data_IF_752065606847
#
_entry.id   IF_752065606847
#
_cell.length_a   1.000
_cell.length_b   1.000
_cell.length_c   1.000
_cell.angle_alpha   90.00
_cell.angle_beta   90.00
_cell.angle_gamma   90.00
#
_symmetry.space_group_name_H-M   'P 1'
#
loop_
_entity.id
_entity.type
_entity.pdbx_description
1 polymer ?
#
# COMPACT_ATOMS: atom_id res chain seq x y z
N UNK A 1 23.35 16.98 1.62
CA UNK A 1 22.69 17.68 2.39
C UNK A 1 22.86 17.21 4.09
N UNK A 2 22.75 18.31 5.32
CA UNK A 2 22.95 17.54 6.27
C UNK A 2 21.75 18.27 7.27
N UNK A 3 21.66 17.38 8.35
CA UNK A 3 20.35 17.14 9.23
C UNK A 3 20.69 17.89 10.45
N UNK A 4 19.89 18.65 10.92
CA UNK A 4 20.14 19.04 12.10
C UNK A 4 19.01 18.67 12.91
N UNK A 5 19.21 17.96 14.50
CA UNK A 5 18.85 16.91 15.14
C UNK A 5 18.54 17.74 16.13
N UNK A 6 17.24 18.08 16.99
CA UNK A 6 17.37 18.90 18.07
C UNK A 6 16.23 18.59 19.13
N UNK A 7 16.27 18.48 20.02
CA UNK A 7 15.16 17.88 21.08
C UNK A 7 14.51 19.40 21.96
N UNK A 8 13.20 19.30 21.68
CA UNK A 8 12.81 20.56 22.66
C UNK A 8 11.23 20.28 23.28
N UNK A 9 10.99 20.47 24.56
CA UNK A 9 9.79 20.57 24.80
C UNK A 9 8.52 20.56 24.04
N UNK A 10 7.26 20.16 24.08
CA UNK A 10 6.13 20.05 22.83
C UNK A 10 5.67 21.60 22.67
N UNK A 11 6.00 22.59 24.01
CA UNK A 11 5.20 23.83 23.79
C UNK A 11 6.63 24.62 22.84
N UNK A 12 7.64 24.14 22.51
CA UNK A 12 8.35 24.96 21.80
C UNK A 12 8.45 24.70 20.31
N UNK A 13 7.62 23.61 19.85
CA UNK A 13 8.03 23.07 18.64
C UNK A 13 7.86 24.15 17.36
N UNK A 14 6.46 24.77 17.48
CA UNK A 14 5.96 25.33 16.38
C UNK A 14 6.99 26.80 16.20
N UNK A 15 7.00 27.58 17.54
CA UNK A 15 7.95 28.48 17.53
C UNK A 15 10.09 28.01 16.42
N UNK A 16 9.95 26.99 17.06
CA UNK A 16 11.60 26.33 16.53
C UNK A 16 11.04 25.97 15.17
N UNK A 17 10.07 25.21 14.64
CA UNK A 17 10.31 25.25 13.36
C UNK A 17 9.83 25.98 12.70
N UNK A 18 8.88 27.19 13.13
CA UNK A 18 9.02 28.78 12.15
C UNK A 18 10.39 29.34 12.41
N UNK A 19 11.54 29.08 13.06
CA UNK A 19 12.52 29.81 12.87
C UNK A 19 13.84 29.09 12.20
N UNK A 20 13.41 27.33 12.02
CA UNK A 20 14.21 26.95 10.91
C UNK A 20 13.77 26.95 9.67
N UNK A 21 12.56 26.56 9.49
CA UNK A 21 11.93 27.04 8.11
C UNK A 21 12.45 28.80 7.34
N UNK A 22 12.60 29.62 8.16
CA UNK A 22 12.76 30.88 8.28
C UNK A 22 14.53 31.20 8.08
N UNK A 23 15.24 30.23 8.26
CA UNK A 23 16.36 29.97 7.91
C UNK A 23 16.83 28.94 6.65
N UNK A 24 16.26 28.64 5.78
CA UNK A 24 16.16 28.24 4.40
C UNK A 24 15.92 26.60 4.88
N UNK A 25 15.49 26.18 6.16
CA UNK A 25 15.31 24.30 6.20
C UNK A 25 14.32 23.80 5.10
N UNK A 26 15.10 23.02 4.46
CA UNK A 26 14.41 22.33 2.82
C UNK A 26 12.75 21.97 3.74
N UNK A 27 13.03 21.15 4.58
CA UNK A 27 11.91 20.63 5.67
C UNK A 27 11.98 20.41 7.08
N UNK A 28 11.64 20.67 7.82
CA UNK A 28 11.04 20.41 9.14
C UNK A 28 10.50 19.08 9.59
N UNK A 29 10.64 18.14 10.36
CA UNK A 29 9.96 16.79 10.40
C UNK A 29 9.76 16.85 12.18
N UNK A 30 8.85 16.48 12.76
CA UNK A 30 8.57 16.31 14.06
C UNK A 30 8.13 15.28 14.47
N UNK A 31 9.05 14.59 15.52
CA UNK A 31 9.00 13.14 16.06
C UNK A 31 8.52 13.09 17.17
N UNK A 32 8.17 12.13 18.08
CA UNK A 32 8.34 11.68 19.84
C UNK A 32 9.97 12.04 20.02
N UNK A 33 9.97 12.44 21.04
CA UNK A 33 11.93 12.05 21.39
C UNK A 33 12.03 10.64 22.15
N UNK A 34 10.90 9.88 22.53
CA UNK A 34 11.25 9.30 23.16
C UNK A 34 10.32 7.63 21.91
N UNK A 35 10.77 7.86 20.67
CA UNK A 35 10.21 6.82 19.99
C UNK A 35 11.35 5.60 19.84
N UNK A 36 10.45 4.34 19.67
CA UNK A 36 11.61 3.41 20.06
C UNK A 36 11.63 2.70 21.53
N UNK A 37 11.61 3.58 22.45
CA UNK A 37 11.40 3.09 23.79
C UNK A 37 10.15 2.84 24.41
N UNK A 38 9.87 2.23 25.96
CA UNK A 38 9.10 1.74 26.47
C UNK A 38 8.27 3.04 26.92
N UNK A 39 8.01 4.37 26.85
CA UNK A 39 7.65 5.81 27.53
C UNK A 39 7.30 6.41 25.49
N UNK A 40 6.95 5.89 24.58
CA UNK A 40 6.92 6.32 22.98
C UNK A 40 4.96 6.31 23.67
N UNK A 41 4.85 7.68 23.19
CA UNK A 41 3.61 7.76 22.89
C UNK A 41 2.96 8.20 21.64
N UNK A 42 1.86 7.27 21.09
CA UNK A 42 1.48 7.33 19.79
C UNK A 42 0.37 8.42 19.82
N UNK A 43 0.64 9.64 18.96
CA UNK A 43 -0.40 11.07 18.77
C UNK A 43 -1.73 10.47 18.24
N UNK A 44 -1.55 9.43 17.60
CA UNK A 44 -2.38 8.59 16.58
C UNK A 44 -3.10 7.69 16.78
N UNK A 45 -4.41 7.71 17.50
CA UNK A 45 -4.82 6.44 17.46
C UNK A 45 -5.67 5.94 16.46
N UNK A 46 -5.76 4.38 16.53
CA UNK A 46 -6.59 3.39 15.78
C UNK A 46 -8.04 4.17 15.14
N UNK A 47 -8.10 3.87 13.49
CA UNK A 47 -9.44 4.91 13.28
C UNK A 47 -10.37 4.37 14.18
N UNK A 48 -11.44 5.35 14.38
CA UNK A 48 -12.30 4.95 15.46
C UNK A 48 -12.18 5.09 17.07
N UNK A 49 -10.68 5.13 17.98
CA UNK A 49 -10.46 5.85 19.04
C UNK A 49 -10.71 7.53 18.83
N UNK A 50 -10.18 7.57 20.65
CA UNK A 50 -10.42 9.30 20.72
C UNK A 50 -8.84 9.76 20.74
N UNK A 51 -8.37 10.86 20.25
CA UNK A 51 -7.21 11.36 20.30
C UNK A 51 -6.14 11.24 21.74
N UNK A 52 -5.14 10.53 21.86
CA UNK A 52 -4.90 10.07 23.24
C UNK A 52 -4.50 11.71 23.56
N UNK A 53 -5.19 11.66 24.63
CA UNK A 53 -5.28 13.11 25.86
C UNK A 53 -4.19 13.82 26.18
N UNK A 54 -2.65 13.29 25.66
CA UNK A 54 -1.53 13.84 26.17
C UNK A 54 -1.04 14.46 25.07
N UNK A 55 -0.36 15.02 24.60
CA UNK A 55 0.73 15.45 23.79
C UNK A 55 2.36 15.05 24.21
N UNK A 56 3.33 14.65 23.52
CA UNK A 56 4.84 14.88 23.46
C UNK A 56 5.12 15.71 24.87
N UNK A 57 5.84 14.99 25.58
CA UNK A 57 6.65 16.23 26.48
C UNK A 57 8.21 16.38 25.73
N UNK A 58 8.58 15.96 25.26
CA UNK A 58 9.68 16.23 23.81
C UNK A 58 9.64 15.93 23.08
N UNK A 59 9.87 16.57 21.77
CA UNK A 59 10.39 16.24 20.80
C UNK A 59 11.31 16.56 20.09
N UNK A 60 11.39 15.35 18.86
CA UNK A 60 12.72 15.49 17.97
C UNK A 60 12.05 16.33 16.91
N UNK A 61 13.31 17.39 16.65
CA UNK A 61 13.14 18.18 15.24
C UNK A 61 14.04 17.30 14.86
N UNK A 62 13.86 17.00 13.37
CA UNK A 62 14.97 17.11 12.17
C UNK A 62 14.34 18.04 11.17
N UNK A 63 15.36 19.00 10.84
CA UNK A 63 15.84 20.14 9.62
C UNK A 63 16.47 19.74 8.85
N UNK A 64 16.29 19.50 7.37
CA UNK A 64 16.91 19.32 6.43
C UNK A 64 17.88 20.74 5.73
N UNK A 65 19.10 20.47 4.98
CA UNK A 65 19.61 21.75 4.99
C UNK A 65 20.58 21.31 3.95
N UNK A 66 20.64 22.40 2.84
CA UNK A 66 21.58 22.49 1.51
C UNK A 66 23.07 21.73 1.69
N UNK A 67 23.12 22.57 2.78
CA UNK A 67 24.67 22.86 3.10
C UNK A 67 25.21 22.69 4.64
N UNK A 68 26.62 22.38 5.36
CA UNK A 68 26.94 22.88 6.44
C UNK A 68 26.80 24.07 7.41
N UNK A 69 27.04 25.31 6.38
CA UNK A 69 26.93 26.22 6.95
C UNK A 69 25.52 26.39 7.04
N UNK A 70 24.33 26.70 6.25
CA UNK A 70 23.63 26.37 7.01
C UNK A 70 22.39 26.14 7.96
N UNK A 71 23.02 24.91 8.34
CA UNK A 71 22.47 23.95 9.44
C UNK A 71 23.27 24.53 10.62
N UNK A 72 24.46 24.92 10.62
CA UNK A 72 25.06 25.29 11.43
C UNK A 72 24.67 26.52 12.15
N UNK A 73 24.31 27.52 11.19
CA UNK A 73 23.50 28.77 11.23
C UNK A 73 22.32 29.06 12.14
N UNK A 74 21.50 28.16 11.89
CA UNK A 74 20.13 27.69 12.15
C UNK A 74 20.25 26.90 13.54
N UNK A 75 20.88 26.35 13.65
CA UNK A 75 21.23 25.42 15.21
C UNK A 75 21.98 26.23 15.98
N UNK A 76 22.73 27.83 15.78
CA UNK A 76 23.38 28.77 16.67
C UNK A 76 22.29 29.29 17.35
N UNK A 77 21.45 30.23 16.28
CA UNK A 77 19.86 30.93 16.24
C UNK A 77 19.25 30.29 17.07
N UNK A 78 18.79 28.83 16.83
CA UNK A 78 17.84 27.95 17.60
C UNK A 78 17.99 28.31 19.16
N UNK A 79 19.61 27.59 19.20
CA UNK A 79 20.17 28.26 20.89
C UNK A 79 20.35 28.70 21.73
N UNK A 80 20.48 30.59 20.67
CA UNK A 80 20.32 31.61 21.35
C UNK A 80 18.62 32.30 21.60
N UNK A 81 18.35 31.44 20.97
CA UNK A 81 16.70 32.19 21.42
C UNK A 81 16.15 31.37 22.77
N UNK A 82 16.45 30.31 22.82
CA UNK A 82 15.47 29.43 23.70
C UNK A 82 16.92 28.93 25.27
N UNK A 83 17.96 29.38 24.79
CA UNK A 83 18.81 29.23 25.91
C UNK A 83 19.36 27.09 26.00
N UNK A 84 20.02 27.09 27.36
CA UNK A 84 20.40 25.35 27.63
C UNK A 84 19.32 24.78 27.88
N UNK A 85 18.08 25.19 27.21
CA UNK A 85 17.19 23.65 27.31
C UNK A 85 17.00 22.78 26.29
N UNK A 86 17.73 23.33 25.13
CA UNK A 86 18.06 22.04 24.34
C UNK A 86 18.79 21.24 24.49
N UNK A 87 18.22 19.98 24.76
CA UNK A 87 19.15 18.84 24.60
C UNK A 87 19.82 18.53 23.40
N UNK A 88 20.59 17.88 23.48
CA UNK A 88 21.18 17.42 21.77
C UNK A 88 21.10 18.15 20.46
N UNK A 89 21.86 18.93 20.57
CA UNK A 89 21.86 19.58 19.49
C UNK A 89 22.65 18.68 18.14
N UNK A 90 22.82 17.88 17.27
CA UNK A 90 23.51 17.42 16.38
C UNK A 90 23.32 17.64 15.13
N UNK A 91 24.58 17.98 14.36
CA UNK A 91 24.84 17.96 12.86
C UNK A 91 25.11 16.91 12.20
N UNK A 92 24.56 16.43 11.38
CA UNK A 92 24.98 15.14 10.13
C UNK A 92 24.95 15.76 9.21
N UNK A 93 25.97 15.04 8.50
CA UNK A 93 25.64 14.08 6.75
C UNK A 93 24.64 13.21 6.62
N UNK A 94 23.78 14.31 5.56
CA UNK A 94 22.92 13.10 5.09
C UNK A 94 23.66 12.82 4.18
N UNK A 95 24.07 10.92 4.16
CA UNK A 95 24.19 10.14 3.49
C UNK A 95 24.11 10.46 1.92
N UNK A 96 24.69 10.79 0.79
CA UNK A 96 23.82 10.41 -0.57
C UNK A 96 23.88 9.18 -0.91
N UNK A 97 22.72 8.75 -0.04
CA UNK A 97 22.13 7.07 -0.11
C UNK A 97 21.44 7.09 -1.52
N UNK A 98 21.43 6.25 -2.49
CA UNK A 98 21.06 6.10 -3.55
C UNK A 98 19.80 4.72 -2.97
N UNK A 99 18.30 6.02 -2.90
CA UNK A 99 17.28 5.73 -2.25
C UNK A 99 16.97 4.53 -3.26
N UNK A 100 17.00 4.99 -4.50
CA UNK A 100 16.21 3.71 -5.52
C UNK A 100 17.09 2.18 -5.26
N UNK A 101 17.98 2.27 -5.00
CA UNK A 101 18.62 1.04 -4.51
C UNK A 101 18.23 0.61 -3.52
N UNK A 102 18.31 1.18 -2.19
CA UNK A 102 17.73 1.08 -0.88
C UNK A 102 16.07 0.74 -1.14
N UNK A 103 15.20 1.56 -1.74
CA UNK A 103 13.74 0.75 -1.94
C UNK A 103 13.73 -0.42 -3.08
N UNK A 104 14.84 -0.64 -4.04
CA UNK A 104 14.86 -1.92 -4.75
C UNK A 104 15.09 -3.40 -4.20
N UNK A 105 16.10 -2.74 -2.82
CA UNK A 105 16.87 -4.41 -1.93
C UNK A 105 15.50 -4.33 -0.96
N UNK A 106 14.31 -4.01 -1.05
CA UNK A 106 13.33 -4.41 0.03
C UNK A 106 12.18 -4.87 -0.56
N UNK A 107 12.22 -4.76 -2.38
CA UNK A 107 11.48 -5.95 -2.92
C UNK A 107 11.77 -6.96 -3.58
N UNK A 108 11.85 -8.60 -3.11
CA UNK A 108 12.64 -9.67 -3.49
C UNK A 108 11.52 -10.26 -4.32
N UNK A 109 11.77 -11.20 -5.52
CA UNK A 109 10.88 -12.15 -6.53
C UNK A 109 10.07 -12.66 -5.12
N UNK A 110 8.70 -12.44 -5.41
CA UNK A 110 7.46 -13.36 -4.66
C UNK A 110 6.98 -14.52 -5.34
N UNK A 111 6.89 -15.69 -4.80
CA UNK A 111 6.61 -16.88 -5.56
C UNK A 111 5.33 -17.02 -5.24
N UNK A 112 4.81 -17.10 -6.27
CA UNK A 112 3.09 -17.25 -6.02
C UNK A 112 2.60 -18.94 -5.68
N UNK A 113 3.21 -19.48 -7.07
CA UNK A 113 3.49 -21.03 -7.18
C UNK A 113 4.55 -21.83 -7.88
N UNK A 114 5.59 -22.47 -7.54
CA UNK A 114 6.75 -22.99 -8.08
C UNK A 114 6.87 -22.64 -9.65
N UNK A 115 5.64 -22.07 -10.62
CA UNK A 115 5.74 -21.72 -11.76
C UNK A 115 5.35 -20.70 -11.97
N UNK A 116 4.90 -19.54 -11.34
CA UNK A 116 4.30 -18.32 -11.26
C UNK A 116 5.23 -17.21 -10.16
N UNK A 117 5.61 -16.33 -10.54
CA UNK A 117 6.66 -15.58 -10.11
C UNK A 117 6.12 -14.09 -10.37
N UNK A 118 5.75 -13.12 -9.12
CA UNK A 118 6.07 -11.33 -9.21
C UNK A 118 7.35 -10.98 -9.27
N UNK A 119 7.88 -10.83 -10.42
CA UNK A 119 9.61 -10.19 -9.86
C UNK A 119 9.57 -9.06 -10.39
N UNK A 120 9.89 -7.68 -9.71
CA UNK A 120 10.48 -6.70 -10.32
C UNK A 120 11.00 -5.94 -11.13
N UNK A 121 11.26 -5.36 -11.99
CA UNK A 121 12.59 -5.16 -13.13
C UNK A 121 13.65 -5.52 -12.93
N UNK A 122 14.39 -4.62 -11.67
CA UNK A 122 15.82 -4.92 -11.60
C UNK A 122 15.94 -6.75 -11.03
N UNK A 123 15.23 -7.18 -10.78
CA UNK A 123 15.62 -8.79 -10.80
C UNK A 123 15.23 -10.04 -11.88
N UNK A 124 16.18 -10.85 -11.78
CA UNK A 124 16.71 -12.00 -12.51
C UNK A 124 15.05 -12.64 -12.18
N UNK A 125 14.83 -13.68 -13.30
CA UNK A 125 14.04 -14.51 -13.47
C UNK A 125 14.24 -15.66 -12.75
N UNK A 126 13.49 -16.45 -11.49
CA UNK A 126 13.84 -17.14 -11.43
C UNK A 126 13.53 -18.59 -12.05
N UNK A 127 14.90 -19.76 -12.23
CA UNK A 127 14.82 -20.35 -13.36
C UNK A 127 13.77 -21.19 -13.66
N UNK A 128 12.59 -21.81 -12.19
CA UNK A 128 11.46 -22.41 -12.46
C UNK A 128 10.41 -21.30 -13.12
N UNK A 129 10.58 -20.77 -12.59
CA UNK A 129 9.59 -19.53 -13.10
C UNK A 129 8.85 -19.85 -14.97
N UNK A 130 7.78 -20.38 -15.04
CA UNK A 130 7.21 -20.01 -16.44
C UNK A 130 6.44 -19.16 -16.57
N UNK A 131 5.44 -18.93 -15.67
CA UNK A 131 4.40 -17.36 -15.66
C UNK A 131 5.30 -16.23 -14.92
N UNK A 132 6.23 -14.77 -15.22
CA UNK A 132 6.63 -14.25 -14.65
C UNK A 132 5.19 -12.84 -14.87
N UNK A 133 4.83 -12.27 -14.15
CA UNK A 133 4.68 -11.16 -13.37
C UNK A 133 5.31 -9.75 -13.32
N UNK A 134 5.80 -8.81 -14.34
CA UNK A 134 6.40 -8.18 -14.06
C UNK A 134 5.71 -6.68 -13.31
N UNK A 135 6.74 -5.93 -11.88
CA UNK A 135 5.37 -5.44 -11.22
C UNK A 135 6.46 -4.72 -10.37
N UNK A 136 6.81 -3.31 -10.69
CA UNK A 136 7.59 -2.72 -9.59
C UNK A 136 6.58 -2.02 -8.68
N UNK A 137 7.26 -2.12 -7.19
CA UNK A 137 6.51 -1.14 -5.97
C UNK A 137 6.38 0.62 -6.93
N UNK A 138 5.08 0.70 -6.55
CA UNK A 138 5.07 2.23 -6.99
C UNK A 138 3.87 2.69 -6.41
N UNK A 139 3.43 3.86 -6.80
CA UNK A 139 2.03 4.55 -5.81
C UNK A 139 1.45 3.93 -5.83
N UNK A 140 0.71 3.25 -6.99
CA UNK A 140 -0.48 2.16 -6.95
C UNK A 140 -0.19 1.08 -5.95
N UNK A 141 -1.29 1.12 -5.23
CA UNK A 141 -1.76 -0.20 -4.10
C UNK A 141 -1.07 -1.79 -4.82
N UNK A 142 -0.95 -2.67 -4.25
CA UNK A 142 -0.98 -3.82 -4.88
C UNK A 142 0.47 -4.35 -5.09
N UNK A 143 1.53 -3.87 -4.72
CA UNK A 143 2.81 -4.75 -4.67
C UNK A 143 3.17 -6.43 -4.89
N UNK A 144 1.83 -6.86 -4.71
CA UNK A 144 2.11 -8.56 -4.55
C UNK A 144 2.77 -9.08 -3.35
N UNK A 145 3.27 -8.67 -2.79
CA UNK A 145 3.92 -8.73 -1.26
C UNK A 145 2.96 -9.22 -0.22
N UNK A 146 2.18 -8.39 -0.46
CA UNK A 146 0.54 -8.75 0.54
C UNK A 146 0.05 -9.95 0.68
N UNK A 147 -0.23 -10.88 1.85
CA UNK A 147 -0.73 -12.16 2.02
C UNK A 147 -1.91 -11.98 0.83
N UNK A 148 -3.33 -11.34 0.89
CA UNK A 148 -4.17 -11.52 0.35
C UNK A 148 -4.12 -11.43 -1.75
N UNK A 149 -3.30 -10.28 -2.13
CA UNK A 149 -2.79 -10.62 -3.22
C UNK A 149 -2.33 -12.01 -3.58
N UNK A 150 -1.19 -12.00 -2.67
CA UNK A 150 -0.83 -13.83 -2.97
C UNK A 150 -2.00 -14.82 -2.66
N UNK A 151 -3.10 -14.82 -2.28
CA UNK A 151 -4.24 -15.94 -2.30
C UNK A 151 -4.82 -15.46 -3.25
N UNK A 152 -5.33 -14.26 -4.12
CA UNK A 152 -6.00 -14.26 -5.00
C UNK A 152 -5.24 -14.83 -6.34
N UNK A 153 -3.84 -14.11 -6.61
CA UNK A 153 -3.16 -14.86 -7.96
C UNK A 153 -2.62 -16.46 -7.53
N UNK A 154 -2.56 -16.59 -6.28
CA UNK A 154 -2.40 -18.24 -6.47
C UNK A 154 -3.70 -19.03 -6.43
N UNK A 155 -4.86 -18.54 -6.56
CA UNK A 155 -6.18 -19.26 -7.38
C UNK A 155 -6.15 -18.67 -8.13
N UNK A 156 -6.50 -17.84 -8.92
CA UNK A 156 -6.22 -17.37 -10.59
C UNK A 156 -5.78 -18.50 -11.19
N UNK A 157 -3.80 -18.52 -10.98
CA UNK A 157 -2.59 -19.71 -11.00
C UNK A 157 -3.32 -20.90 -11.55
N UNK A 158 -4.31 -21.82 -9.92
CA UNK A 158 -5.09 -22.63 -10.06
C UNK A 158 -6.33 -22.68 -10.80
N UNK A 159 -6.42 -21.72 -11.63
CA UNK A 159 -8.32 -21.91 -12.19
C UNK A 159 -7.42 -21.26 -13.47
N UNK A 160 -6.58 -21.86 -14.66
CA UNK A 160 -6.40 -20.61 -15.63
C UNK A 160 -7.34 -21.09 -16.75
N UNK A 161 -7.89 -19.67 -17.73
CA UNK A 161 -8.57 -19.97 -18.99
C UNK A 161 -9.51 -19.45 -18.49
N UNK A 162 -10.07 -18.67 -17.47
CA UNK A 162 -11.28 -17.79 -17.21
C UNK A 162 -11.58 -16.76 -18.72
N UNK A 163 -13.12 -17.57 -19.03
CA UNK A 163 -13.31 -16.77 -20.13
C UNK A 163 -13.55 -15.26 -19.53
N UNK A 164 -13.66 -14.49 -19.22
CA UNK A 164 -14.12 -13.56 -18.78
C UNK A 164 -13.76 -12.90 -16.87
N UNK A 165 -12.81 -12.09 -17.19
CA UNK A 165 -12.22 -11.73 -15.51
C UNK A 165 -12.99 -10.19 -15.55
N UNK A 166 -12.99 -9.76 -14.21
CA UNK A 166 -13.53 -8.56 -13.69
C UNK A 166 -12.94 -7.91 -12.52
N UNK A 167 -11.81 -7.34 -12.62
CA UNK A 167 -11.07 -6.79 -11.38
C UNK A 167 -11.23 -5.65 -11.24
N UNK A 168 -12.40 -5.62 -9.41
CA UNK A 168 -12.72 -4.39 -9.51
C UNK A 168 -12.48 -4.18 -7.97
N UNK A 169 -11.53 -2.49 -8.03
CA UNK A 169 -10.65 -1.90 -7.49
C UNK A 169 -9.32 -2.38 -7.76
N UNK A 170 -8.69 -2.51 -8.95
CA UNK A 170 -7.89 -3.23 -9.68
C UNK A 170 -6.15 -2.54 -9.03
N UNK A 171 -6.05 -1.26 -8.61
CA UNK A 171 -4.68 -0.85 -8.21
C UNK A 171 -4.23 -0.86 -9.03
N UNK A 172 -2.87 -1.43 -8.94
CA UNK A 172 -1.72 -1.34 -10.20
C UNK A 172 -1.81 -2.32 -11.07
N UNK A 173 -3.21 -3.22 -11.15
CA UNK A 173 -3.50 -4.59 -12.37
C UNK A 173 -3.04 -5.75 -11.89
N UNK A 174 -2.63 -5.85 -10.75
CA UNK A 174 -1.83 -7.04 -10.73
C UNK A 174 -2.74 -8.07 -10.67
N UNK A 175 -3.93 -8.35 -10.44
CA UNK A 175 -4.74 -9.49 -10.09
C UNK A 175 -5.30 -9.76 -11.75
N UNK A 176 -5.77 -8.54 -12.33
CA UNK A 176 -6.04 -8.57 -14.01
C UNK A 176 -5.18 -9.20 -14.97
N UNK A 177 -3.44 -8.59 -14.35
CA UNK A 177 -2.93 -8.72 -15.06
C UNK A 177 -2.05 -10.26 -14.97
N UNK A 178 -2.42 -11.01 -13.93
CA UNK A 178 -2.22 -11.96 -13.58
C UNK A 178 -3.37 -12.73 -14.01
N UNK A 179 -4.47 -12.76 -13.71
CA UNK A 179 -5.54 -13.40 -14.51
C UNK A 179 -5.12 -13.88 -16.41
N UNK A 180 -4.92 -12.34 -16.91
CA UNK A 180 -4.45 -12.57 -18.34
C UNK A 180 -2.96 -13.40 -18.87
N UNK A 181 -2.00 -13.30 -17.99
CA UNK A 181 -1.05 -14.13 -17.82
C UNK A 181 -1.39 -15.90 -17.59
N UNK A 182 -2.03 -15.92 -17.28
CA UNK A 182 -2.81 -17.35 -17.08
C UNK A 182 -3.92 -17.68 -18.06
N UNK A 183 -3.87 -17.22 -19.24
CA UNK A 183 -4.97 -17.42 -20.55
C UNK A 183 -6.34 -16.94 -20.03
N UNK A 184 -7.07 -15.67 -19.28
CA UNK A 184 -8.01 -15.40 -19.47
C UNK A 184 -8.22 -14.42 -20.94
N UNK A 185 -9.55 -14.96 -21.29
CA UNK A 185 -9.92 -14.35 -22.40
C UNK A 185 -10.32 -12.50 -22.53
N UNK A 186 -10.92 -12.43 -21.70
CA UNK A 186 -11.63 -10.61 -21.60
C UNK A 186 -11.05 -10.32 -20.40
N UNK A 187 -10.45 -9.42 -20.31
CA UNK A 187 -10.01 -8.81 -18.52
C UNK A 187 -10.59 -7.64 -18.73
N UNK A 188 -11.09 -7.08 -17.91
CA UNK A 188 -11.48 -5.69 -17.05
C UNK A 188 -11.06 -5.77 -15.99
N UNK A 189 -10.45 -4.35 -15.64
CA UNK A 189 -10.26 -3.85 -14.75
C UNK A 189 -10.17 -2.49 -14.40
N UNK A 190 -11.12 -2.29 -13.16
CA UNK A 190 -11.87 -1.03 -12.68
C UNK A 190 -11.33 -1.00 -11.87
N UNK A 191 -11.05 1.26 -11.19
CA UNK A 191 -10.93 1.69 -10.35
C UNK A 191 -11.33 3.00 -10.12
N UNK A 192 -11.69 3.43 -8.91
CA UNK A 192 -12.41 4.68 -8.77
C UNK A 192 -11.56 5.95 -8.59
N UNK A 193 -9.85 5.38 -8.63
CA UNK A 193 -8.29 6.43 -8.48
C UNK A 193 -7.84 6.39 -10.10
N UNK A 194 -7.94 7.63 -10.90
CA UNK A 194 -7.51 7.62 -12.23
C UNK A 194 -5.81 7.51 -11.83
N UNK A 195 -5.37 7.73 -10.93
CA UNK A 195 -3.76 7.26 -11.15
C UNK A 195 -3.68 5.93 -10.86
N UNK A 196 -4.31 4.38 -9.84
CA UNK A 196 -4.65 3.76 -10.25
C UNK A 196 -5.05 2.56 -11.79
N UNK A 197 -5.89 3.10 -12.36
CA UNK A 197 -5.84 2.92 -13.80
C UNK A 197 -4.85 3.23 -14.69
N UNK A 198 -4.21 4.29 -14.30
CA UNK A 198 -2.77 4.41 -15.09
C UNK A 198 -1.93 3.37 -15.00
N UNK A 199 -1.96 3.27 -13.54
CA UNK A 199 -0.82 2.36 -13.05
C UNK A 199 -1.12 0.72 -14.06
N UNK A 200 -2.48 0.42 -13.41
CA UNK A 200 -2.54 -0.99 -14.00
C UNK A 200 -2.54 -0.99 -15.95
N UNK A 201 -2.95 0.29 -16.64
CA UNK A 201 -2.31 0.57 -17.80
C UNK A 201 -0.78 0.39 -18.25
N UNK A 202 -0.34 0.73 -17.72
CA UNK A 202 1.35 0.82 -17.85
C UNK A 202 1.72 -0.28 -17.37
N UNK A 203 1.25 -0.86 -16.55
CA UNK A 203 1.70 -2.50 -15.91
C UNK A 203 1.25 -3.40 -16.88
N UNK A 204 0.23 -3.52 -17.05
CA UNK A 204 -0.42 -4.21 -18.54
C UNK A 204 0.60 -4.39 -19.69
N UNK A 205 1.08 -3.08 -20.01
CA UNK A 205 1.73 -3.16 -21.32
C UNK A 205 3.80 -3.40 -21.10
N UNK A 206 3.39 -3.28 -19.74
CA UNK A 206 5.28 -3.84 -19.05
C UNK A 206 5.23 -5.65 -19.14
N UNK A 207 3.81 -6.09 -19.17
CA UNK A 207 4.09 -7.22 -19.41
C UNK A 207 2.98 -7.76 -20.51
N UNK A 208 3.19 -7.45 -21.44
CA UNK A 208 2.53 -7.89 -22.78
C UNK A 208 1.77 -8.04 -22.77
N UNK A 209 0.17 -7.59 -22.33
CA UNK A 209 -0.69 -8.47 -21.70
C UNK A 209 -1.85 -7.12 -22.54
N UNK A 210 -2.82 -7.47 -22.64
CA UNK A 210 -4.02 -6.65 -23.02
C UNK A 210 -4.95 -6.98 -22.15
N UNK A 211 -5.60 -5.42 -21.46
CA UNK A 211 -6.86 -5.52 -20.40
C UNK A 211 -7.32 -4.44 -20.76
N UNK A 212 -8.55 -4.29 -20.56
CA UNK A 212 -9.49 -2.47 -20.50
C UNK A 212 -9.64 -2.56 -19.40
N UNK A 213 -8.77 -1.22 -18.71
CA UNK A 213 -8.89 -0.33 -17.64
C UNK A 213 -9.62 1.06 -17.64
N UNK A 214 -10.36 1.48 -16.53
CA UNK A 214 -11.00 2.70 -16.46
C UNK A 214 -11.66 2.84 -15.70
N UNK A 215 -12.56 3.60 -14.92
CA UNK A 215 -13.56 4.00 -14.13
C UNK A 215 -14.16 2.91 -13.73
N UNK A 216 -15.46 2.76 -12.75
CA UNK A 216 -15.95 2.02 -12.56
C UNK A 216 -16.96 1.48 -13.59
N UNK A 217 -17.81 2.67 -14.18
CA UNK A 217 -18.51 2.29 -15.17
C UNK A 217 -18.28 1.61 -16.40
N UNK A 218 -17.34 1.60 -16.61
CA UNK A 218 -16.32 0.56 -17.59
C UNK A 218 -16.47 -1.33 -17.35
N UNK A 219 -17.19 -1.63 -16.12
CA UNK A 219 -17.35 -2.76 -15.69
C UNK A 219 -19.27 -2.79 -16.63
N UNK A 220 -19.11 -3.45 -17.32
CA UNK A 220 -20.67 -3.77 -17.73
C UNK A 220 -21.13 -5.14 -18.36
N UNK A 221 -22.05 -5.65 -17.68
CA UNK A 221 -22.63 -7.08 -17.69
C UNK A 221 -21.85 -7.91 -17.11
N UNK A 222 -21.88 -9.63 -17.26
CA UNK A 222 -21.38 -10.25 -16.51
C UNK A 222 -19.74 -11.02 -16.72
N UNK A 223 -19.40 -11.49 -15.21
CA UNK A 223 -18.35 -12.08 -15.98
C UNK A 223 -17.64 -13.22 -15.74
N UNK A 224 -17.22 -14.49 -15.67
CA UNK A 224 -17.01 -15.83 -15.04
C UNK A 224 -16.00 -15.91 -14.12
N UNK A 225 -15.84 -15.12 -13.78
CA UNK A 225 -14.42 -14.36 -12.49
C UNK A 225 -14.73 -12.97 -12.01
N UNK A 226 -15.20 -12.47 -11.09
CA UNK A 226 -15.04 -10.87 -10.54
C UNK A 226 -14.10 -11.58 -9.08
N UNK A 227 -13.42 -10.50 -8.93
CA UNK A 227 -12.28 -10.79 -8.04
C UNK A 227 -12.26 -9.20 -7.29
N UNK A 228 -12.39 -8.95 -6.09
CA UNK A 228 -12.41 -7.47 -5.59
C UNK A 228 -11.17 -7.59 -4.54
N UNK A 229 -9.75 -6.76 -4.51
CA UNK A 229 -9.52 -7.23 -2.99
C UNK A 229 -8.81 -5.47 -2.55
N UNK A 230 -10.05 -5.66 -2.24
CA UNK A 230 -10.42 -4.10 -1.38
C UNK A 230 -10.67 -4.06 0.22
N UNK A 231 -10.39 -3.08 0.88
CA UNK A 231 -11.63 -3.40 2.26
C UNK A 231 -12.61 -3.82 2.87
N UNK A 232 -12.59 -4.26 3.82
CA UNK A 232 -14.30 -5.03 4.22
C UNK A 232 -15.27 -4.30 3.84
N UNK A 233 -15.51 -2.93 4.50
CA UNK A 233 -16.24 -2.07 4.26
C UNK A 233 -16.61 -1.44 2.96
N UNK A 234 -16.05 -1.44 2.13
CA UNK A 234 -16.38 -1.11 0.60
C UNK A 234 -16.76 -2.55 0.36
N UNK A 235 -16.04 -3.59 0.67
CA UNK A 235 -17.21 -4.91 -0.04
C UNK A 235 -18.65 -5.05 0.37
N UNK A 236 -18.75 -5.09 1.55
CA UNK A 236 -20.33 -4.75 2.07
C UNK A 236 -21.04 -3.40 1.36
N UNK A 237 -20.72 -2.53 1.39
CA UNK A 237 -21.22 -1.89 0.49
C UNK A 237 -21.54 -1.94 -1.07
N UNK A 238 -20.89 -2.77 -1.91
CA UNK A 238 -20.86 -3.15 -2.87
C UNK A 238 -21.26 -4.49 -3.64
N UNK A 239 -21.59 -5.62 -2.81
CA UNK A 239 -22.27 -6.47 -2.06
C UNK A 239 -23.25 -6.58 -3.13
N UNK A 240 -24.40 -5.73 -3.53
CA UNK A 240 -25.39 -5.88 -4.80
C UNK A 240 -24.56 -5.83 -6.21
N UNK A 241 -23.53 -5.10 -6.30
CA UNK A 241 -23.21 -4.31 -6.88
C UNK A 241 -22.16 -5.95 -7.94
N UNK A 242 -21.19 -5.89 -7.12
CA UNK A 242 -20.51 -7.03 -7.18
C UNK A 242 -20.94 -8.56 -7.84
N UNK A 243 -21.62 -8.84 -7.09
CA UNK A 243 -22.74 -9.91 -7.70
C UNK A 243 -23.56 -10.14 -8.52
N UNK A 244 -23.96 -8.85 -8.84
CA UNK A 244 -24.81 -8.52 -10.31
C UNK A 244 -24.35 -8.54 -11.32
N UNK A 245 -22.71 -9.03 -11.23
CA UNK A 245 -21.23 -9.17 -12.08
C UNK A 245 -21.00 -10.00 -12.54
N UNK A 246 -21.21 -11.53 -11.44
CA UNK A 246 -21.09 -12.08 -11.82
C UNK A 246 -22.04 -13.16 -12.57
N UNK A 247 -21.26 -13.74 -13.75
CA UNK A 247 -22.29 -14.09 -14.81
C UNK A 247 -22.57 -15.93 -13.71
N UNK A 248 -24.30 -16.35 -14.12
CA UNK A 248 -24.49 -17.52 -14.11
C UNK A 248 -23.22 -18.97 -14.26
N UNK A 249 -23.42 -19.83 -12.72
CA UNK A 249 -21.97 -20.14 -12.77
C UNK A 249 -20.76 -19.56 -12.34
N UNK A 250 -20.55 -18.51 -12.27
CA UNK A 250 -19.39 -17.39 -12.32
C UNK A 250 -18.94 -17.86 -10.34
N UNK A 251 -17.30 -17.04 -10.75
CA UNK A 251 -17.11 -17.32 -9.56
C UNK A 251 -16.61 -15.89 -8.82
N UNK A 252 -17.55 -15.60 -7.70
CA UNK A 252 -16.69 -14.09 -7.05
C UNK A 252 -15.87 -14.56 -5.87
N UNK A 253 -14.47 -13.56 -6.17
CA UNK A 253 -13.62 -13.53 -5.11
C UNK A 253 -13.45 -12.55 -4.25
N UNK A 254 -13.13 -12.76 -3.09
CA UNK A 254 -13.22 -11.17 -2.15
C UNK A 254 -12.09 -11.24 -0.93
N UNK A 255 -10.99 -10.47 -1.35
CA UNK A 255 -9.99 -10.61 -0.04
C UNK A 255 -9.64 -9.04 0.25
N UNK A 256 -8.81 -8.70 0.82
CA UNK A 256 -8.33 -7.85 1.72
C UNK A 256 -9.13 -7.76 3.04
N UNK A 257 -9.64 -8.51 3.64
CA UNK A 257 -10.54 -9.11 5.15
C UNK A 257 -10.01 -9.78 5.42
N UNK A 258 -9.89 -9.20 7.05
CA UNK A 258 -9.48 -10.04 8.01
C UNK A 258 -10.36 -10.72 8.71
N UNK A 259 -9.65 -11.85 8.99
CA UNK A 259 -10.39 -13.11 9.80
C UNK A 259 -11.27 -12.17 10.58
N UNK A 260 -11.51 -11.54 11.34
CA UNK A 260 -12.70 -10.94 12.45
C UNK A 260 -13.65 -10.21 11.71
N UNK A 261 -13.46 -10.34 10.11
CA UNK A 261 -14.71 -10.13 9.75
C UNK A 261 -15.40 -10.25 8.78
N UNK A 262 -15.10 -11.66 8.96
CA UNK A 262 -15.51 -12.86 8.46
C UNK A 262 -17.06 -12.98 8.09
N UNK A 263 -17.53 -13.00 9.37
CA UNK A 263 -19.18 -12.87 9.95
C UNK A 263 -19.67 -11.85 9.10
N UNK A 264 -19.19 -10.64 9.66
CA UNK A 264 -19.73 -9.44 8.60
C UNK A 264 -20.07 -9.30 7.25
N UNK A 265 -19.03 -9.94 6.53
CA UNK A 265 -19.20 -10.14 5.13
C UNK A 265 -19.97 -11.23 4.62
N UNK A 266 -19.96 -12.50 5.40
CA UNK A 266 -21.26 -13.71 5.01
C UNK A 266 -22.25 -12.87 5.07
N UNK A 267 -22.68 -12.10 6.63
CA UNK A 267 -24.26 -11.17 6.42
C UNK A 267 -24.79 -10.44 5.14
N UNK A 268 -23.62 -9.51 5.01
CA UNK A 268 -23.43 -8.60 4.08
C UNK A 268 -24.21 -9.44 2.50
N UNK A 269 -23.17 -10.29 2.66
CA UNK A 269 -23.64 -10.69 1.00
C UNK A 269 -24.67 -12.06 1.09
N UNK A 270 -24.88 -12.60 1.83
CA UNK A 270 -26.15 -13.25 2.34
C UNK A 270 -27.53 -13.48 1.50
N UNK A 271 -27.67 -12.39 1.20
CA UNK A 271 -28.82 -12.10 0.32
C UNK A 271 -28.67 -12.75 -1.24
N UNK A 272 -27.59 -12.39 -1.80
CA UNK A 272 -27.05 -12.60 -3.14
C UNK A 272 -26.39 -13.99 -3.23
N UNK A 273 -25.38 -14.44 -2.15
CA UNK A 273 -24.59 -15.80 -2.36
C UNK A 273 -24.43 -16.14 -1.01
N UNK A 274 -23.90 -17.52 -0.79
CA UNK A 274 -23.20 -17.90 0.12
C UNK A 274 -21.53 -18.10 0.13
N UNK A 275 -21.18 -16.87 0.92
CA UNK A 275 -19.52 -16.87 0.97
C UNK A 275 -18.80 -18.09 1.79
N UNK A 276 -17.75 -18.77 1.53
CA UNK A 276 -16.83 -19.42 2.22
C UNK A 276 -15.72 -19.17 2.06
N UNK A 277 -14.69 -19.21 3.43
CA UNK A 277 -13.07 -19.09 3.46
C UNK A 277 -12.98 -19.89 2.79
N UNK A 278 -11.60 -19.70 1.56
CA UNK A 278 -11.03 -20.62 0.62
C UNK A 278 -9.77 -21.08 1.50
N UNK A 279 -9.14 -19.92 1.77
CA UNK A 279 -7.59 -19.08 2.40
C UNK A 279 -7.95 -18.49 3.06
N UNK A 280 -6.54 -18.59 4.42
CA UNK A 280 -6.15 -17.32 5.42
C UNK A 280 -5.17 -18.07 5.69
N UNK A 281 -3.97 -16.64 5.82
CA UNK A 281 -2.87 -15.96 5.64
C UNK A 281 -2.71 -14.96 6.47
N UNK A 282 -1.65 -15.07 7.98
CA UNK A 282 -1.73 -13.72 8.64
C UNK A 282 -2.50 -13.38 9.18
N UNK A 283 -3.63 -13.56 9.26
CA UNK A 283 -4.61 -13.20 9.87
C UNK A 283 -5.93 -12.81 8.72
N UNK A 284 -5.64 -12.45 7.51
CA UNK A 284 -6.14 -12.40 6.06
C UNK A 284 -6.87 -13.14 5.78
N UNK A 285 -8.50 -13.31 5.00
CA UNK A 285 -9.35 -14.55 4.34
C UNK A 285 -9.36 -13.95 3.10
N UNK A 286 -9.52 -15.38 2.12
CA UNK A 286 -9.83 -15.04 0.64
C UNK A 286 -11.18 -15.73 0.81
N UNK A 287 -11.87 -15.00 0.80
CA UNK A 287 -13.73 -15.71 0.74
C UNK A 287 -14.04 -16.03 -0.89
N UNK A 288 -15.07 -16.58 -1.62
CA UNK A 288 -15.22 -17.04 -2.72
C UNK A 288 -16.78 -17.51 -2.53
N UNK A 289 -17.51 -17.03 -3.73
CA UNK A 289 -18.87 -17.66 -3.64
C UNK A 289 -19.17 -18.04 -5.43
N UNK A 290 -20.03 -19.25 -5.69
CA UNK A 290 -20.61 -19.43 -6.76
C UNK A 290 -21.78 -18.98 -6.98
N UNK A 291 -22.01 -18.16 -8.09
CA UNK A 291 -23.44 -17.77 -8.21
C UNK A 291 -24.62 -17.96 -9.33
#
# INVERSE_FOLDING_TARGET
MFELLLVCPQADVDAVSDILEGLDALSVSVEDADAGSDQENALFGEPGMPPPAHAWEQSRLTALFNDLASAETAGRAVQQLHGTEFSHTAIQAVPEQDWVRLTQSQFDPVEITPEFWVVPSWHTVPEQARTVLRLDPGLAFGTGTHPTTGMCLRWIAQHPGQPSVLDYGCGSGILAIGAALCGAGTVVAVDIDPAAVLASQTNAVSNGVHIASGAPELAVGSYALVVANILATPLKVLAPLLCSHVAPGGRLLLAGILERQCEELTQAYAPYCALEVLDSREGWILMSATL
#
